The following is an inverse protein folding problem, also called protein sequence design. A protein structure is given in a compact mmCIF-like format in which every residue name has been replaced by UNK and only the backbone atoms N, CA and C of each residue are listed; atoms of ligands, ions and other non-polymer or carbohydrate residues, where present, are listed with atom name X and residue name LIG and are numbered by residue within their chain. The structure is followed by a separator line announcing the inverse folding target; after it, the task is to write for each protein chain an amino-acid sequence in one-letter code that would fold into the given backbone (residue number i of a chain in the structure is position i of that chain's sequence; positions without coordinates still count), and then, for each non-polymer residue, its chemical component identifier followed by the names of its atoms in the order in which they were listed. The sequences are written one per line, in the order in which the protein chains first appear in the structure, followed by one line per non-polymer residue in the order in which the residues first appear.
data_IF_086292182698
#
_entry.id   IF_086292182698
#
_cell.length_a   1.000
_cell.length_b   1.000
_cell.length_c   1.000
_cell.angle_alpha   90.00
_cell.angle_beta   90.00
_cell.angle_gamma   90.00
#
_symmetry.space_group_name_H-M   'P 1'
#
loop_
_entity.id
_entity.type
_entity.pdbx_description
1 polymer ?
#
# COMPACT_ATOMS: atom_id res chain seq x y z
N UNK A 1 -12.82 -21.81 12.06
CA UNK A 1 -14.22 -21.80 10.82
C UNK A 1 -15.24 -20.30 11.51
N UNK A 2 -15.81 -20.20 12.47
CA UNK A 2 -16.56 -18.77 12.59
C UNK A 2 -15.75 -17.55 12.08
N UNK A 3 -14.38 -17.28 12.59
CA UNK A 3 -13.75 -16.46 12.21
C UNK A 3 -13.25 -15.87 11.22
N UNK A 4 -13.50 -16.56 10.50
CA UNK A 4 -13.20 -16.65 8.70
C UNK A 4 -14.29 -16.23 8.44
N UNK A 5 -15.45 -16.56 8.93
CA UNK A 5 -17.20 -16.22 8.03
C UNK A 5 -17.08 -14.59 8.33
N UNK A 6 -16.73 -14.15 9.59
CA UNK A 6 -16.99 -13.31 9.97
C UNK A 6 -16.42 -12.21 9.35
N UNK A 7 -14.91 -12.35 9.20
CA UNK A 7 -13.38 -11.74 8.84
C UNK A 7 -14.58 -11.38 6.88
N UNK A 8 -14.90 -12.48 6.21
CA UNK A 8 -15.39 -12.45 4.37
C UNK A 8 -16.61 -11.87 5.09
N UNK A 9 -17.46 -11.71 5.68
CA UNK A 9 -19.13 -10.91 6.03
C UNK A 9 -18.20 -9.69 5.93
N UNK A 10 -17.21 -9.34 7.16
CA UNK A 10 -17.08 -7.49 6.90
C UNK A 10 -16.49 -7.41 5.59
N UNK A 11 -15.74 -8.12 5.31
CA UNK A 11 -14.85 -8.16 3.38
C UNK A 11 -16.36 -7.49 3.22
N UNK A 12 -17.15 -8.43 2.93
CA UNK A 12 -18.36 -7.72 2.11
C UNK A 12 -19.45 -6.77 2.38
N UNK A 13 -19.30 -6.23 3.48
CA UNK A 13 -19.87 -5.20 4.05
C UNK A 13 -19.13 -4.06 3.66
N UNK A 14 -17.86 -3.71 4.00
CA UNK A 14 -16.65 -3.14 3.67
C UNK A 14 -17.07 -2.62 1.86
N UNK A 15 -16.82 -3.54 1.23
CA UNK A 15 -17.08 -3.35 -0.29
C UNK A 15 -18.89 -2.49 -0.36
N UNK A 16 -19.73 -2.19 0.43
CA UNK A 16 -20.76 -0.90 0.10
C UNK A 16 -19.84 0.44 0.19
N UNK A 17 -18.42 0.46 1.34
CA UNK A 17 -18.20 2.05 1.01
C UNK A 17 -16.93 1.96 0.66
N UNK A 18 -16.02 0.84 -0.13
CA UNK A 18 -15.37 1.07 -0.93
C UNK A 18 -15.22 0.20 -2.11
N UNK A 19 -16.05 0.43 -3.04
CA UNK A 19 -15.92 -0.60 -4.00
C UNK A 19 -15.05 -1.01 -5.24
N UNK A 20 -13.86 -0.62 -4.74
CA UNK A 20 -12.86 -0.86 -5.80
C UNK A 20 -11.57 -1.57 -4.76
N UNK A 21 -11.04 -0.77 -3.73
CA UNK A 21 -9.58 -1.07 -3.40
C UNK A 21 -9.99 -0.59 -2.00
N UNK A 22 -9.44 -1.85 -0.81
CA UNK A 22 -10.27 -1.80 0.61
C UNK A 22 -8.51 -1.57 0.87
N UNK A 23 -8.81 -1.27 2.66
CA UNK A 23 -7.39 -0.40 3.16
C UNK A 23 -7.13 -2.03 3.68
N UNK A 24 -7.13 -3.45 3.66
CA UNK A 24 -6.68 -4.54 3.77
C UNK A 24 -5.98 -5.21 2.79
N UNK A 25 -6.35 -4.52 1.46
CA UNK A 25 -5.59 -4.80 0.17
C UNK A 25 -3.98 -4.23 0.41
N UNK A 26 -4.38 -2.78 0.43
CA UNK A 26 -2.86 -2.02 0.87
C UNK A 26 -2.31 -3.02 2.51
N UNK A 27 -3.03 -2.96 3.43
CA UNK A 27 -2.16 -3.82 4.31
C UNK A 27 -1.96 -5.58 3.91
N UNK A 28 -2.07 -5.85 3.46
CA UNK A 28 -1.53 -7.36 2.78
C UNK A 28 -0.56 -6.82 1.42
N UNK A 29 -0.42 -5.87 0.99
CA UNK A 29 0.76 -6.12 0.14
C UNK A 29 1.88 -5.22 0.71
N UNK A 30 1.85 -4.60 1.81
CA UNK A 30 2.78 -4.41 2.83
C UNK A 30 3.57 -4.70 3.62
N UNK A 31 2.05 -6.27 3.81
CA UNK A 31 2.57 -7.43 5.03
C UNK A 31 1.98 -6.20 6.35
N UNK A 32 1.10 -5.52 6.53
CA UNK A 32 0.96 -4.88 7.64
C UNK A 32 -0.23 -5.54 8.60
N UNK A 33 0.03 -5.64 9.78
CA UNK A 33 -1.36 -6.68 10.18
C UNK A 33 -1.86 -5.64 11.56
N UNK A 34 -3.24 -5.52 11.27
CA UNK A 34 -4.10 -4.23 12.06
C UNK A 34 -5.11 -5.35 12.71
N UNK A 35 -5.23 -5.18 13.96
CA UNK A 35 -6.03 -6.33 15.44
C UNK A 35 -7.37 -6.01 14.32
N UNK A 36 -7.97 -4.64 13.72
CA UNK A 36 -9.24 -4.55 13.16
C UNK A 36 -8.81 -4.49 11.75
N UNK A 37 -10.25 -3.76 10.93
CA UNK A 37 -9.89 -3.61 9.81
C UNK A 37 -9.86 -2.04 9.83
N UNK A 38 -9.02 -1.67 9.26
CA UNK A 38 -8.72 0.17 9.51
C UNK A 38 -9.49 0.65 8.68
N UNK A 39 -9.77 2.01 9.06
CA UNK A 39 -10.85 2.92 7.94
C UNK A 39 -9.30 3.60 7.50
N UNK A 40 -10.21 4.48 6.18
CA UNK A 40 -8.99 4.74 5.54
C UNK A 40 -7.87 5.96 5.81
N UNK A 41 -8.55 6.59 6.65
CA UNK A 41 -8.26 8.02 7.39
C UNK A 41 -6.96 7.10 8.56
N UNK A 42 -7.27 6.15 9.21
CA UNK A 42 -6.55 5.30 9.50
C UNK A 42 -5.22 4.48 9.00
N UNK A 43 -5.87 4.07 7.94
CA UNK A 43 -4.77 3.76 6.65
C UNK A 43 -3.55 4.95 6.68
N UNK A 44 -3.90 6.27 6.39
CA UNK A 44 -3.33 7.22 5.34
C UNK A 44 -2.50 7.84 6.75
N UNK A 45 -2.86 7.95 8.18
CA UNK A 45 -2.29 7.90 9.37
C UNK A 45 -1.20 7.17 9.69
N UNK A 46 -1.50 5.57 9.48
CA UNK A 46 -0.18 4.89 10.03
C UNK A 46 0.61 4.55 8.92
N UNK A 47 0.30 5.20 7.54
CA UNK A 47 1.34 5.25 6.33
C UNK A 47 2.29 6.02 6.45
N UNK A 48 1.94 7.44 7.34
CA UNK A 48 2.59 8.65 7.15
C UNK A 48 3.17 8.76 8.60
N UNK A 49 3.36 7.90 8.81
CA UNK A 49 3.93 7.38 10.56
C UNK A 49 5.30 7.16 10.25
N UNK A 50 6.15 7.70 11.12
CA UNK A 50 7.36 7.21 10.99
C UNK A 50 8.20 6.13 11.37
N UNK A 51 7.17 5.20 11.76
CA UNK A 51 7.34 4.26 12.66
C UNK A 51 6.81 3.07 11.54
N UNK A 52 5.92 3.08 10.42
CA UNK A 52 5.65 2.72 9.81
C UNK A 52 6.77 1.44 8.94
N UNK A 53 6.62 0.38 8.83
CA UNK A 53 7.62 0.04 7.81
C UNK A 53 7.11 -1.38 7.63
N UNK A 54 7.12 -1.66 6.20
CA UNK A 54 6.33 -2.52 5.57
C UNK A 54 7.18 -3.74 6.27
N UNK A 55 6.74 -5.13 6.29
CA UNK A 55 7.08 -6.16 6.34
C UNK A 55 7.55 -7.08 5.06
N UNK A 56 6.71 -6.60 3.62
CA UNK A 56 7.11 -7.46 2.93
C UNK A 56 8.36 -6.82 1.63
N UNK A 57 8.14 -5.54 2.51
CA UNK A 57 9.41 -4.67 1.54
C UNK A 57 10.24 -4.15 2.07
N UNK A 58 11.84 -4.39 1.64
CA UNK A 58 12.89 -4.67 1.82
C UNK A 58 13.74 -3.59 1.38
N UNK A 59 14.76 -2.81 1.89
CA UNK A 59 16.26 -1.79 1.45
C UNK A 59 16.66 -3.32 0.43
N UNK A 60 16.64 -2.56 -0.83
CA UNK A 60 17.91 -3.47 -1.66
C UNK A 60 17.34 -4.96 -2.40
N UNK A 61 15.98 -5.13 -2.11
CA UNK A 61 15.21 -6.14 -2.74
C UNK A 61 15.40 -5.83 -4.41
N UNK A 62 15.28 -7.15 -5.19
CA UNK A 62 15.19 -7.23 -6.32
C UNK A 62 13.84 -6.06 -7.12
N UNK A 63 13.73 -5.83 -8.16
CA UNK A 63 12.80 -5.07 -8.90
C UNK A 63 11.51 -5.75 -8.29
N UNK A 64 11.47 -7.27 -9.35
CA UNK A 64 10.25 -8.37 -9.29
C UNK A 64 9.58 -8.49 -8.00
N UNK A 65 10.66 -8.85 -7.20
CA UNK A 65 9.59 -9.32 -4.91
C UNK A 65 9.39 -7.78 -5.13
N UNK A 66 9.63 -6.75 -5.19
CA UNK A 66 9.01 -5.44 -4.91
C UNK A 66 7.45 -5.17 -5.72
N UNK A 67 7.62 -5.25 -6.76
CA UNK A 67 6.68 -5.31 -7.44
C UNK A 67 5.61 -6.36 -7.29
N UNK A 68 5.98 -7.45 -7.06
CA UNK A 68 4.71 -8.91 -6.60
C UNK A 68 4.35 -8.48 -5.35
N UNK A 69 4.97 -7.79 -4.57
CA UNK A 69 4.60 -6.89 -3.09
C UNK A 69 2.73 -6.20 -3.59
N UNK A 70 2.78 -5.48 -4.54
CA UNK A 70 1.55 -4.90 -4.79
C UNK A 70 1.02 -5.87 -5.99
N UNK A 71 0.35 -6.74 -5.98
CA UNK A 71 -0.61 -7.77 -6.18
C UNK A 71 -2.26 -7.32 -6.79
N UNK A 72 -2.39 -6.69 -5.10
CA UNK A 72 -3.92 -5.93 -5.45
C UNK A 72 -4.17 -4.46 -6.15
N UNK A 73 -3.18 -4.23 -6.68
CA UNK A 73 -3.09 -2.61 -6.88
C UNK A 73 -4.26 -2.55 -8.40
N UNK A 74 -4.66 -1.98 -8.71
CA UNK A 74 -5.45 -1.41 -9.45
C UNK A 74 -5.28 -0.70 -10.83
N UNK A 75 -3.91 -0.50 -10.75
CA UNK A 75 -3.25 0.08 -11.91
C UNK A 75 -1.32 -0.21 -11.27
N UNK A 76 -1.15 -0.91 -12.18
CA UNK A 76 0.72 -1.15 -12.41
C UNK A 76 1.37 -0.27 -13.39
N UNK A 77 2.06 0.14 -13.07
CA UNK A 77 3.10 1.33 -14.32
C UNK A 77 4.77 0.87 -13.59
N UNK A 78 5.21 0.77 -15.11
CA UNK A 78 6.69 0.32 -15.01
C UNK A 78 6.92 1.44 -15.75
N UNK A 79 8.38 2.23 -14.78
CA UNK A 79 9.17 3.62 -15.66
C UNK A 79 10.93 2.62 -15.59
N UNK A 80 11.26 3.23 -15.92
CA UNK A 80 13.04 2.88 -16.26
C UNK A 80 13.47 2.72 -14.62
N UNK A 81 13.56 3.72 -13.64
CA UNK A 81 13.97 3.64 -12.70
C UNK A 81 12.75 3.41 -11.20
N UNK A 82 11.15 3.89 -11.52
CA UNK A 82 10.37 4.02 -10.94
C UNK A 82 9.61 2.91 -10.69
N UNK A 83 8.29 2.41 -10.05
CA UNK A 83 7.11 1.99 -10.58
C UNK A 83 5.77 2.40 -9.91
N UNK A 84 4.92 2.48 -10.60
CA UNK A 84 3.81 3.13 -9.56
C UNK A 84 2.74 2.02 -9.61
N UNK A 85 2.28 2.01 -8.20
CA UNK A 85 1.14 1.19 -7.94
C UNK A 85 0.28 1.96 -7.79
N UNK A 86 -0.94 2.05 -8.07
CA UNK A 86 -2.84 2.85 -7.54
C UNK A 86 -3.64 1.78 -7.09
N UNK A 87 -4.22 2.87 -6.13
CA UNK A 87 -5.31 2.17 -5.67
C UNK A 87 -6.66 3.26 -5.43
N UNK A 88 -7.89 2.81 -5.60
CA UNK A 88 -8.59 3.55 -5.68
C UNK A 88 -9.66 3.71 -4.64
N UNK A 89 -9.97 5.14 -4.02
CA UNK A 89 -10.63 4.44 -3.12
C UNK A 89 -12.55 5.68 -2.77
N UNK A 90 -13.31 5.77 -2.17
CA UNK A 90 -14.09 6.56 -2.59
C UNK A 90 -13.24 8.25 -1.69
N UNK A 91 -12.01 8.15 -1.44
CA UNK A 91 -11.33 9.53 -0.97
C UNK A 91 -10.22 9.81 -1.99
N UNK A 92 -9.91 9.03 -3.30
CA UNK A 92 -9.20 9.49 -4.02
C UNK A 92 -8.61 7.99 -4.35
N UNK A 93 -7.39 8.52 -5.26
CA UNK A 93 -6.37 7.52 -5.33
C UNK A 93 -5.23 7.49 -4.22
N UNK A 94 -4.94 6.96 -3.93
CA UNK A 94 -3.70 6.57 -2.97
C UNK A 94 -2.77 5.38 -3.83
N UNK A 95 -1.38 6.06 -4.01
CA UNK A 95 -0.52 5.73 -5.15
C UNK A 95 0.61 5.54 -4.41
N UNK A 96 1.52 4.56 -4.56
CA UNK A 96 2.84 3.83 -4.29
C UNK A 96 3.51 4.54 -4.62
N UNK A 97 5.08 4.74 -5.13
CA UNK A 97 5.82 5.08 -5.86
C UNK A 97 7.28 4.14 -5.34
N UNK A 98 7.51 3.24 -6.16
CA UNK A 98 8.49 2.60 -5.65
C UNK A 98 10.13 3.17 -6.44
N UNK A 99 10.91 3.12 -6.18
CA UNK A 99 12.27 4.13 -6.48
C UNK A 99 13.32 3.11 -6.30
N UNK A 100 14.03 2.62 -7.70
CA UNK A 100 14.91 1.49 -7.86
C UNK A 100 16.12 2.23 -8.18
N UNK A 101 17.38 1.84 -7.81
CA UNK A 101 18.76 2.03 -8.35
C UNK A 101 18.99 1.43 -9.92
N UNK A 102 19.81 1.81 -10.58
CA UNK A 102 20.32 1.18 -11.41
C UNK A 102 20.92 -0.07 -11.56
N UNK A 103 20.74 -0.65 -10.63
CA UNK A 103 20.72 -2.78 -10.84
C UNK A 103 19.52 -3.01 -10.13
N UNK A 104 18.27 -2.33 -10.69
CA UNK A 104 17.14 -2.44 -10.11
C UNK A 104 16.69 -3.05 -9.02
N UNK A 105 17.47 -2.70 -7.87
CA UNK A 105 17.03 -2.76 -6.48
C UNK A 105 16.19 -1.62 -5.77
N UNK A 106 15.27 -1.95 -4.85
CA UNK A 106 14.62 -1.25 -4.40
C UNK A 106 15.28 0.19 -3.34
N UNK A 107 15.21 0.75 -3.07
CA UNK A 107 15.56 1.75 -2.35
C UNK A 107 14.75 2.90 -1.42
N UNK A 108 13.65 3.12 -2.19
CA UNK A 108 12.85 4.39 -1.22
C UNK A 108 11.04 3.97 -1.64
N UNK A 109 10.29 4.18 -1.07
CA UNK A 109 8.97 3.91 -1.37
C UNK A 109 8.58 5.64 -1.25
N UNK A 110 7.84 5.94 -1.57
CA UNK A 110 6.58 7.09 -1.64
C UNK A 110 4.81 7.01 -1.24
N UNK A 111 4.26 7.36 -0.64
CA UNK A 111 3.08 7.13 -0.50
C UNK A 111 2.59 8.91 -0.75
N UNK A 112 1.27 8.35 -1.96
CA UNK A 112 0.83 9.94 -2.61
C UNK A 112 -0.62 9.96 -2.50
N UNK A 113 -1.19 10.98 -2.23
CA UNK A 113 -2.56 10.84 -1.82
C UNK A 113 -2.84 12.55 -1.83
N UNK A 114 -3.77 13.22 -2.03
CA UNK A 114 -4.34 14.33 -1.84
C UNK A 114 -4.73 14.84 -0.61
N UNK A 115 -4.50 14.21 0.61
CA UNK A 115 -4.66 14.17 1.85
C UNK A 115 -3.38 14.35 2.56
N UNK A 116 -2.16 14.29 2.09
CA UNK A 116 -1.07 14.19 2.69
C UNK A 116 -0.42 15.25 1.84
N UNK A 117 0.17 16.59 2.45
CA UNK A 117 0.37 17.61 2.61
C UNK A 117 1.90 17.38 1.64
N UNK A 118 3.01 16.79 1.81
CA UNK A 118 3.87 16.60 1.02
C UNK A 118 4.20 16.70 -0.52
N UNK A 119 5.04 17.34 -0.96
CA UNK A 119 4.40 17.51 -2.36
C UNK A 119 5.54 16.19 -3.14
N UNK A 120 6.16 15.52 -2.89
CA UNK A 120 6.66 14.32 -3.36
C UNK A 120 6.04 13.25 -2.50
N UNK A 121 4.57 13.42 -1.56
CA UNK A 121 4.17 12.06 -0.76
C UNK A 121 5.31 11.70 0.32
N UNK A 122 5.01 11.27 0.82
CA UNK A 122 5.68 10.53 2.67
C UNK A 122 6.33 9.33 1.57
N UNK A 123 7.51 9.71 2.42
CA UNK A 123 8.62 8.17 2.03
C UNK A 123 8.11 7.12 3.70
N UNK A 124 7.79 6.37 3.04
CA UNK A 124 7.40 4.97 3.69
C UNK A 124 8.72 4.09 4.09
N UNK A 125 9.36 4.47 5.36
CA UNK A 125 10.68 3.89 5.69
C UNK A 125 10.87 2.20 5.57
N UNK A 126 11.87 1.53 4.49
CA UNK A 126 12.22 0.23 4.72
C UNK A 126 13.41 0.11 5.56
N UNK A 127 12.71 -1.74 5.93
CA UNK A 127 13.88 -2.23 6.81
C UNK A 127 14.97 -2.69 6.10
#
# INVERSE_FOLDING_TARGET
MLINIIKKFRRFLMRFRYPVSLPEDIAQDLGITFSHPPSFDELIKYLIDPRCCPERLKKFMAREDAEAAFDLACRKEKFLQNSLFSYYFTEGWLEFVLQFDNQGRLRRIYVQHQKIQQDEGAEILLT
#
